data_IF_710029080580
#
_entry.id   IF_710029080580
#
_cell.length_a   1.000
_cell.length_b   1.000
_cell.length_c   1.000
_cell.angle_alpha   90.00
_cell.angle_beta   90.00
_cell.angle_gamma   90.00
#
_symmetry.space_group_name_H-M   'P 1'
#
loop_
_entity.id
_entity.type
_entity.pdbx_description
1 polymer ?
#
# COMPACT_ATOMS: atom_id res chain seq x y z
N UNK A 1 -46.23 49.10 7.45
CA UNK A 1 -45.72 48.01 7.08
C UNK A 1 -44.26 48.42 7.34
N UNK A 2 -43.95 46.82 7.70
CA UNK A 2 -42.39 46.91 8.04
C UNK A 2 -42.00 45.22 8.37
N UNK A 3 -40.97 45.16 7.48
CA UNK A 3 -39.98 44.04 8.14
C UNK A 3 -40.01 42.69 8.26
N UNK A 4 -39.88 41.99 7.19
CA UNK A 4 -39.53 40.93 6.65
C UNK A 4 -38.58 40.72 6.04
N UNK A 5 -36.84 41.04 6.67
CA UNK A 5 -35.82 40.53 6.18
C UNK A 5 -34.77 40.18 6.59
N UNK A 6 -34.82 39.57 8.11
CA UNK A 6 -33.79 38.68 8.98
C UNK A 6 -33.61 37.56 8.66
N UNK A 7 -34.19 36.79 8.03
CA UNK A 7 -33.90 35.72 7.78
C UNK A 7 -32.70 35.23 6.79
N UNK A 8 -32.81 36.11 5.91
CA UNK A 8 -31.64 35.66 4.94
C UNK A 8 -30.10 35.95 5.47
N UNK A 9 -29.68 36.67 5.97
CA UNK A 9 -28.50 36.89 6.07
C UNK A 9 -27.62 35.87 6.80
N UNK A 10 -27.95 35.26 7.73
CA UNK A 10 -27.51 34.28 8.80
C UNK A 10 -26.94 33.00 8.25
N UNK A 11 -27.70 32.30 7.52
CA UNK A 11 -27.29 31.00 6.31
C UNK A 11 -26.20 31.21 5.45
N UNK A 12 -26.24 32.30 4.60
CA UNK A 12 -25.34 32.59 3.83
C UNK A 12 -23.79 32.87 4.80
N UNK A 13 -23.40 33.77 5.45
CA UNK A 13 -22.74 33.68 6.41
C UNK A 13 -21.86 32.37 7.05
N UNK A 14 -23.02 31.82 7.43
CA UNK A 14 -22.85 30.59 7.69
C UNK A 14 -21.79 28.99 6.88
N UNK A 15 -22.58 29.27 5.15
CA UNK A 15 -22.23 28.39 4.28
C UNK A 15 -21.06 29.05 3.73
N UNK A 16 -20.62 30.48 3.79
CA UNK A 16 -19.25 30.78 3.38
C UNK A 16 -18.10 30.76 4.27
N UNK A 17 -18.50 30.57 5.63
CA UNK A 17 -17.64 30.48 6.35
C UNK A 17 -17.04 28.82 6.83
N UNK A 18 -18.21 27.84 6.36
CA UNK A 18 -17.99 26.12 6.09
C UNK A 18 -17.32 26.36 4.57
N UNK A 19 -17.68 27.17 3.82
CA UNK A 19 -16.88 26.38 2.57
C UNK A 19 -15.31 27.43 2.25
N UNK A 20 -14.65 28.08 3.58
CA UNK A 20 -13.79 29.01 3.34
C UNK A 20 -13.18 27.82 4.58
N UNK A 21 -13.55 27.27 5.33
CA UNK A 21 -12.65 26.70 6.21
C UNK A 21 -12.62 25.03 5.30
N UNK A 22 -13.64 24.60 4.78
CA UNK A 22 -13.49 23.18 3.98
C UNK A 22 -11.96 23.64 2.51
N UNK A 23 -11.99 24.88 1.90
CA UNK A 23 -10.23 25.36 1.31
C UNK A 23 -9.34 25.42 2.32
N UNK A 24 -9.44 26.05 3.08
CA UNK A 24 -8.65 25.63 4.54
C UNK A 24 -7.64 24.51 4.63
N UNK A 25 -8.85 23.54 4.59
CA UNK A 25 -8.49 22.43 5.08
C UNK A 25 -7.26 21.74 3.49
N UNK A 26 -8.32 22.03 3.13
CA UNK A 26 -7.59 21.28 1.46
C UNK A 26 -6.83 22.18 1.29
N UNK A 27 -5.87 23.09 1.41
CA UNK A 27 -4.64 23.68 1.21
C UNK A 27 -3.64 23.67 2.25
N UNK A 28 -3.93 23.17 3.09
CA UNK A 28 -3.35 23.20 3.94
C UNK A 28 -2.90 21.72 4.69
N UNK A 29 -3.91 20.81 4.69
CA UNK A 29 -3.58 19.67 5.08
C UNK A 29 -4.09 18.42 3.82
N UNK A 30 -4.51 19.42 2.91
CA UNK A 30 -4.93 18.17 1.61
C UNK A 30 -4.08 16.75 1.78
N UNK A 31 -2.70 16.53 1.35
CA UNK A 31 -2.01 15.65 1.32
C UNK A 31 -2.22 14.96 2.82
N UNK A 32 -2.01 15.47 3.87
CA UNK A 32 -2.39 14.76 5.19
C UNK A 32 -3.96 13.74 5.47
N UNK A 33 -4.69 14.19 4.85
CA UNK A 33 -5.75 13.71 4.77
C UNK A 33 -6.30 12.70 3.33
N UNK A 34 -5.78 13.16 2.57
CA UNK A 34 -5.28 12.23 1.10
C UNK A 34 -4.64 10.99 1.66
N UNK A 35 -3.53 10.95 2.14
CA UNK A 35 -2.74 10.00 2.69
C UNK A 35 -3.62 9.31 3.86
N UNK A 36 -4.08 9.42 4.87
CA UNK A 36 -5.16 9.02 5.48
C UNK A 36 -6.29 8.05 4.71
N UNK A 37 -7.08 8.88 3.70
CA UNK A 37 -8.10 8.46 3.85
C UNK A 37 -7.65 7.00 2.43
N UNK A 38 -6.63 6.70 1.97
CA UNK A 38 -5.89 5.61 1.68
C UNK A 38 -5.45 4.53 2.46
N UNK A 39 -4.60 5.31 3.09
CA UNK A 39 -4.58 3.88 4.56
C UNK A 39 -5.69 3.48 5.01
N UNK A 40 -7.03 4.43 5.25
CA UNK A 40 -8.25 3.64 5.44
C UNK A 40 -8.84 2.90 4.41
N UNK A 41 -8.38 2.88 3.45
CA UNK A 41 -8.85 1.91 2.37
C UNK A 41 -10.02 2.81 1.69
N UNK A 42 -10.31 4.35 1.35
CA UNK A 42 -11.37 5.17 1.08
C UNK A 42 -10.92 5.54 -0.67
N UNK A 43 -9.52 5.44 -0.74
CA UNK A 43 -8.67 6.01 -2.07
C UNK A 43 -7.86 4.73 -2.78
N UNK A 44 -7.50 4.60 -3.55
CA UNK A 44 -6.60 3.87 -3.72
C UNK A 44 -5.04 4.74 -4.42
N UNK A 45 -3.90 3.72 -3.82
CA UNK A 45 -3.25 4.11 -4.06
C UNK A 45 -2.14 4.14 -6.00
N UNK A 46 -1.54 5.31 -6.13
CA UNK A 46 -1.15 4.78 -7.17
C UNK A 46 0.35 3.94 -7.51
N UNK A 47 0.89 3.62 -8.72
CA UNK A 47 1.92 2.90 -8.51
C UNK A 47 3.04 3.71 -7.94
N UNK A 48 3.30 4.44 -8.50
CA UNK A 48 4.47 5.27 -7.51
C UNK A 48 3.82 6.02 -6.20
N UNK A 49 3.20 6.12 -5.44
CA UNK A 49 2.98 6.60 -4.19
C UNK A 49 3.23 4.68 -3.46
N UNK A 50 2.74 3.81 -3.66
CA UNK A 50 2.75 2.34 -3.40
C UNK A 50 3.96 2.45 -3.40
N UNK A 51 4.83 2.43 -4.23
CA UNK A 51 6.40 2.32 -4.52
C UNK A 51 6.79 3.03 -3.44
N UNK A 52 6.66 4.60 -3.18
CA UNK A 52 7.48 5.01 -2.15
C UNK A 52 7.03 4.25 -0.60
N UNK A 53 5.64 4.51 -0.65
CA UNK A 53 5.41 3.88 0.78
C UNK A 53 6.34 3.04 0.86
N UNK A 54 6.01 1.56 0.53
CA UNK A 54 6.81 0.18 -0.14
C UNK A 54 8.32 0.58 0.29
N UNK A 55 9.08 1.27 0.13
CA UNK A 55 10.46 1.63 1.00
C UNK A 55 10.56 2.27 1.78
N UNK A 56 9.33 3.16 2.20
CA UNK A 56 9.54 4.00 3.53
C UNK A 56 9.31 3.05 4.61
N UNK A 57 7.94 2.23 4.56
CA UNK A 57 7.39 1.12 5.83
C UNK A 57 8.41 0.50 5.73
N UNK A 58 9.30 -0.35 4.83
CA UNK A 58 9.63 -1.63 4.74
C UNK A 58 11.27 -1.09 5.12
N UNK A 59 11.97 -0.03 4.93
CA UNK A 59 13.09 0.85 5.12
C UNK A 59 13.51 0.69 6.88
N UNK A 60 12.08 0.68 7.89
CA UNK A 60 11.90 1.08 9.40
C UNK A 60 12.83 -0.22 10.17
N UNK A 61 12.98 -1.26 9.18
CA UNK A 61 13.28 -2.37 9.92
C UNK A 61 14.91 -2.62 9.18
N UNK A 62 14.68 -2.28 7.62
CA UNK A 62 16.20 -3.38 6.77
C UNK A 62 16.23 -2.57 5.71
N UNK A 63 17.33 -2.18 5.64
CA UNK A 63 18.02 -1.44 4.23
C UNK A 63 17.33 -2.12 3.49
N UNK A 64 17.45 -1.16 1.96
CA UNK A 64 16.93 -0.91 0.79
C UNK A 64 17.55 -2.24 0.09
N UNK A 65 18.97 -2.74 0.47
CA UNK A 65 19.37 -3.77 -0.29
C UNK A 65 19.15 -4.96 0.38
N UNK A 66 19.19 -5.04 1.45
CA UNK A 66 18.58 -6.18 2.05
C UNK A 66 16.86 -6.62 1.94
N UNK A 67 16.47 -5.92 1.57
CA UNK A 67 14.76 -6.14 0.88
C UNK A 67 14.98 -6.55 0.02
N UNK A 68 15.78 -5.90 -1.09
CA UNK A 68 15.69 -6.27 -3.05
C UNK A 68 16.49 -7.90 -2.98
N UNK A 69 17.26 -7.98 -1.79
CA UNK A 69 18.00 -9.47 -2.12
C UNK A 69 17.07 -10.52 -1.23
N UNK A 70 15.89 -9.63 -1.24
CA UNK A 70 14.78 -11.33 -1.12
C UNK A 70 14.58 -12.24 -1.67
N UNK A 71 14.82 -13.87 -1.30
CA UNK A 71 14.94 -14.41 -3.04
C UNK A 71 13.58 -14.97 -2.98
N UNK A 72 13.41 -14.84 -4.09
CA UNK A 72 11.95 -15.22 -4.95
C UNK A 72 11.49 -16.28 -4.66
N UNK A 73 12.90 -17.38 -4.76
CA UNK A 73 12.72 -18.33 -4.75
C UNK A 73 12.59 -19.48 -3.40
N UNK A 74 13.14 -18.68 -2.62
CA UNK A 74 13.35 -19.43 -0.99
C UNK A 74 12.73 -18.68 -0.05
N UNK A 75 12.34 -17.68 -0.61
CA UNK A 75 11.12 -16.71 0.78
C UNK A 75 10.06 -17.54 0.72
N UNK A 76 9.20 -17.10 1.67
CA UNK A 76 7.56 -16.64 2.14
C UNK A 76 7.29 -15.73 0.61
N UNK A 77 6.05 -15.89 0.23
CA UNK A 77 5.64 -15.40 -0.45
C UNK A 77 5.62 -13.39 0.00
N UNK A 78 5.43 -12.45 -0.73
CA UNK A 78 5.57 -11.19 0.06
C UNK A 78 3.94 -10.90 0.55
N UNK A 79 3.21 -11.54 0.03
CA UNK A 79 1.49 -11.24 1.04
C UNK A 79 2.11 -11.93 2.49
N UNK A 80 2.56 -12.96 2.57
CA UNK A 80 2.82 -13.83 3.88
C UNK A 80 3.74 -12.42 4.30
N UNK A 81 5.04 -11.91 4.08
CA UNK A 81 5.67 -11.28 4.79
C UNK A 81 5.30 -10.39 5.58
N UNK A 82 4.41 -9.67 4.14
CA UNK A 82 3.63 -8.51 4.79
C UNK A 82 2.96 -8.53 5.97
N UNK A 83 1.62 -9.68 5.94
CA UNK A 83 0.83 -10.15 6.92
C UNK A 83 1.77 -10.25 7.98
N UNK A 84 2.90 -10.96 8.23
CA UNK A 84 3.67 -10.97 9.31
C UNK A 84 4.68 -8.94 9.58
N UNK A 85 4.78 -8.52 9.08
CA UNK A 85 4.79 -7.46 9.51
C UNK A 85 3.94 -6.55 9.90
N UNK A 86 2.88 -6.46 9.34
CA UNK A 86 2.34 -5.68 10.39
C UNK A 86 1.24 -6.48 12.25
N UNK A 87 1.71 -7.43 12.42
CA UNK A 87 1.71 -8.31 13.59
C UNK A 87 3.66 -7.77 14.24
N UNK A 88 4.50 -8.05 13.36
CA UNK A 88 5.74 -7.23 14.34
C UNK A 88 5.90 -5.79 14.69
N UNK A 89 5.45 -5.31 13.70
CA UNK A 89 5.10 -3.42 14.02
C UNK A 89 4.19 -3.32 15.19
N UNK A 90 3.17 -4.00 15.07
CA UNK A 90 2.57 -3.67 15.91
C UNK A 90 2.79 -4.49 17.88
N UNK A 91 3.66 -5.37 17.79
CA UNK A 91 4.60 -6.10 18.75
C UNK A 91 5.59 -4.41 19.36
N UNK A 92 6.14 -4.22 18.46
CA UNK A 92 7.84 -3.62 18.07
C UNK A 92 6.85 -2.29 18.92
N UNK A 93 5.93 -1.67 18.89
CA UNK A 93 5.32 -0.75 19.29
C UNK A 93 4.51 -0.47 20.63
N UNK A 94 4.35 -1.58 20.93
CA UNK A 94 3.80 -2.43 22.27
C UNK A 94 5.26 -2.41 23.23
N UNK A 95 6.36 -2.55 22.83
CA UNK A 95 7.77 -2.36 23.42
C UNK A 95 8.21 -1.28 23.06
N UNK A 96 7.59 -0.10 22.61
CA UNK A 96 7.95 1.43 23.14
C UNK A 96 8.87 1.97 22.05
N UNK A 97 8.96 0.92 20.80
CA UNK A 97 9.76 0.76 19.39
C UNK A 97 9.29 2.46 18.81
N UNK A 98 9.53 3.36 17.90
CA UNK A 98 8.86 3.89 17.40
C UNK A 98 9.03 3.78 15.96
N UNK A 99 8.14 2.53 15.60
CA UNK A 99 7.84 1.77 14.16
C UNK A 99 6.39 2.51 13.97
N UNK A 100 5.77 2.75 12.77
CA UNK A 100 4.93 3.08 12.32
C UNK A 100 3.70 1.50 11.49
N UNK A 101 2.75 1.64 12.21
CA UNK A 101 1.94 0.45 11.63
C UNK A 101 1.32 0.34 10.44
N UNK A 102 1.56 -0.60 9.89
CA UNK A 102 0.65 -1.09 8.34
C UNK A 102 -1.06 -1.29 8.66
N UNK A 103 -1.72 -0.21 7.70
CA UNK A 103 -2.84 -0.69 7.69
C UNK A 103 -3.08 -1.73 6.58
N UNK A 104 -4.60 -2.40 6.50
CA UNK A 104 -4.52 -3.28 5.64
C UNK A 104 -4.37 -2.69 4.00
N UNK A 105 -5.10 -1.21 3.65
CA UNK A 105 -4.44 -0.79 2.47
C UNK A 105 -3.12 -0.64 1.82
N UNK A 106 -2.41 -0.34 3.03
CA UNK A 106 -1.09 -0.29 2.79
C UNK A 106 -0.74 -1.58 2.64
N UNK A 107 -0.48 -3.00 3.30
CA UNK A 107 -0.30 -4.08 3.24
C UNK A 107 -0.57 -4.65 1.61
N UNK A 108 -1.85 -4.21 1.06
CA UNK A 108 -2.09 -4.64 -0.30
C UNK A 108 -1.05 -4.23 -1.12
N UNK A 109 -0.79 -2.82 -0.82
CA UNK A 109 -0.36 -1.59 -1.91
C UNK A 109 0.95 -2.51 -1.99
N UNK A 110 1.87 -2.86 -0.61
CA UNK A 110 3.40 -2.81 -0.66
C UNK A 110 3.81 -4.40 -1.38
N UNK A 111 2.03 -5.15 -0.78
CA UNK A 111 2.03 -6.47 -1.44
C UNK A 111 2.51 -6.79 -2.92
N UNK A 112 2.11 -5.57 -3.68
CA UNK A 112 1.79 -5.74 -5.05
C UNK A 112 3.03 -4.69 -5.79
N UNK A 113 3.67 -4.07 -4.84
CA UNK A 113 5.08 -3.63 -5.02
C UNK A 113 5.97 -4.35 -5.40
N UNK A 114 6.11 -5.01 -4.11
CA UNK A 114 7.89 -6.37 -4.05
C UNK A 114 7.35 -6.96 -5.02
N UNK A 115 5.67 -7.97 -4.90
CA UNK A 115 5.64 -8.70 -5.93
C UNK A 115 5.99 -8.28 -7.23
N UNK A 116 5.96 -7.39 -8.06
CA UNK A 116 6.43 -6.74 -9.17
C UNK A 116 7.52 -6.46 -9.47
N UNK A 117 8.24 -5.92 -8.13
CA UNK A 117 9.84 -5.45 -8.23
C UNK A 117 10.72 -7.09 -7.93
N UNK A 118 10.41 -7.78 -7.53
CA UNK A 118 11.57 -8.72 -6.71
C UNK A 118 10.91 -9.91 -7.68
N UNK A 119 9.80 -10.17 -7.75
CA UNK A 119 9.01 -11.61 -8.45
C UNK A 119 8.81 -12.35 -7.28
N UNK A 120 8.76 -12.27 -6.33
CA UNK A 120 8.35 -13.57 -4.99
C UNK A 120 6.54 -13.68 -5.21
N UNK A 121 5.98 -14.26 -6.54
CA UNK A 121 4.62 -14.60 -6.86
C UNK A 121 4.15 -15.52 -5.66
N UNK A 122 3.18 -15.47 -5.29
CA UNK A 122 2.64 -16.52 -4.74
C UNK A 122 2.02 -18.02 -5.50
N UNK A 123 2.48 -18.02 -6.43
CA UNK A 123 2.24 -19.37 -7.32
C UNK A 123 3.40 -20.50 -7.22
N UNK A 124 4.43 -20.27 -6.96
CA UNK A 124 5.55 -21.17 -5.99
C UNK A 124 5.39 -21.94 -5.11
N UNK A 125 4.23 -21.53 -4.32
CA UNK A 125 3.50 -21.55 -3.18
C UNK A 125 2.49 -22.47 -3.21
N UNK A 126 1.88 -23.68 -2.35
CA UNK A 126 1.05 -24.08 -1.92
C UNK A 126 -0.55 -23.42 -1.34
N UNK A 127 -1.39 -22.93 -2.14
CA UNK A 127 -2.71 -21.85 -1.85
C UNK A 127 -2.96 -22.31 -0.61
N UNK A 128 -3.24 -22.92 -0.51
CA UNK A 128 -3.97 -23.73 1.13
C UNK A 128 -2.69 -23.36 2.39
N UNK A 129 -1.51 -23.12 1.95
CA UNK A 129 -0.62 -22.98 2.96
C UNK A 129 -0.53 -21.49 2.82
N UNK A 130 -0.79 -20.63 2.39
CA UNK A 130 -0.66 -19.26 2.07
C UNK A 130 -1.93 -18.85 2.63
N UNK A 131 -3.05 -19.15 2.71
CA UNK A 131 -4.69 -19.25 3.49
C UNK A 131 -4.06 -19.32 4.71
N UNK A 132 -3.51 -20.46 4.83
CA UNK A 132 -3.09 -20.36 6.15
C UNK A 132 -2.22 -19.55 7.08
N UNK A 133 -1.42 -19.28 6.69
CA UNK A 133 -0.33 -17.98 6.65
C UNK A 133 -1.02 -16.92 7.19
N UNK A 134 -1.87 -16.47 6.41
CA UNK A 134 -2.98 -14.89 6.45
C UNK A 134 -3.96 -15.26 7.49
N UNK A 135 -3.75 -16.37 8.07
CA UNK A 135 -4.63 -15.89 9.70
C UNK A 135 -5.61 -15.50 9.59
N UNK A 136 -6.71 -14.96 8.41
CA UNK A 136 -8.05 -14.49 8.55
C UNK A 136 -7.67 -13.16 7.85
N UNK A 137 -6.57 -12.51 7.71
CA UNK A 137 -6.38 -11.37 6.99
C UNK A 137 -6.72 -11.11 5.44
N UNK A 138 -8.12 -10.47 5.76
CA UNK A 138 -9.11 -10.41 4.37
C UNK A 138 -9.04 -9.82 3.58
N UNK A 139 -8.24 -8.71 3.72
CA UNK A 139 -7.60 -7.69 2.54
C UNK A 139 -6.88 -8.32 1.93
N UNK A 140 -5.52 -9.62 2.48
CA UNK A 140 -4.49 -10.00 1.70
C UNK A 140 -5.43 -11.47 1.43
N UNK A 141 -6.22 -11.74 1.75
CA UNK A 141 -7.03 -12.84 1.32
C UNK A 141 -7.56 -12.54 -0.16
N UNK A 142 -8.20 -11.20 -0.02
CA UNK A 142 -9.07 -10.88 -1.50
C UNK A 142 -7.88 -10.13 -2.25
N UNK A 143 -6.84 -10.08 -1.92
CA UNK A 143 -5.19 -9.77 -3.32
C UNK A 143 -4.84 -11.23 -4.00
N UNK A 144 -4.84 -12.28 -2.93
CA UNK A 144 -4.86 -13.54 -3.15
C UNK A 144 -5.51 -13.90 -4.19
N UNK A 145 -6.97 -13.45 -4.18
CA UNK A 145 -7.84 -14.41 -5.38
C UNK A 145 -8.07 -13.08 -6.26
N UNK A 146 -7.45 -12.25 -6.04
CA UNK A 146 -6.93 -11.40 -7.19
C UNK A 146 -6.21 -11.57 -8.07
N UNK A 147 -6.49 -11.96 -9.45
CA UNK A 147 -5.15 -12.37 -10.38
C UNK A 147 -4.57 -11.23 -10.81
N UNK A 148 -2.75 -11.49 -10.93
CA UNK A 148 -1.75 -10.67 -11.10
C UNK A 148 -2.40 -9.35 -12.02
N UNK A 149 -3.05 -9.72 -13.37
CA UNK A 149 -3.07 -9.05 -14.36
C UNK A 149 -4.92 -7.69 -14.01
N UNK A 150 -5.13 -8.56 -12.86
CA UNK A 150 -6.11 -7.12 -12.53
C UNK A 150 -5.62 -6.32 -11.49
N UNK A 151 -4.56 -6.78 -10.44
CA UNK A 151 -3.44 -6.13 -9.89
C UNK A 151 -3.48 -4.39 -10.39
N UNK A 152 -3.62 -3.31 -9.95
CA UNK A 152 -3.14 -2.29 -10.52
C UNK A 152 -1.61 -1.72 -10.13
N UNK A 153 -1.29 -1.85 -9.41
CA UNK A 153 -0.19 -1.54 -8.79
C UNK A 153 0.98 -2.93 -9.51
N UNK A 154 0.94 -3.95 -9.55
CA UNK A 154 1.46 -5.05 -9.82
C UNK A 154 1.64 -4.85 -11.29
N UNK A 155 0.35 -4.75 -11.87
CA UNK A 155 0.09 -4.84 -13.51
C UNK A 155 1.27 -3.20 -14.22
N UNK A 156 0.97 -1.96 -13.25
CA UNK A 156 1.98 -0.60 -13.40
C UNK A 156 3.33 -0.93 -13.32
N UNK A 157 3.58 -2.06 -12.31
CA UNK A 157 5.15 -2.24 -12.07
C UNK A 157 6.16 -3.32 -12.85
N UNK A 158 5.68 -4.40 -13.39
CA UNK A 158 5.24 -5.88 -13.92
C UNK A 158 6.64 -5.44 -14.70
N UNK A 159 7.33 -4.49 -15.47
CA UNK A 159 8.66 -4.66 -15.99
C UNK A 159 9.89 -3.78 -15.39
N UNK A 160 9.32 -3.27 -14.49
CA UNK A 160 10.21 -2.53 -13.64
C UNK A 160 11.09 -3.50 -12.96
N UNK A 161 12.14 -2.97 -12.01
CA UNK A 161 13.04 -4.06 -10.94
C UNK A 161 13.25 -2.75 -10.13
N UNK A 162 13.38 -3.23 -8.88
CA UNK A 162 14.19 -2.37 -7.97
C UNK A 162 15.41 -2.35 -7.79
N UNK A 163 16.32 -1.24 -7.80
CA UNK A 163 17.62 -1.20 -7.53
C UNK A 163 18.85 -2.39 -6.63
N UNK A 164 19.06 -3.27 -7.06
CA UNK A 164 19.98 -4.48 -6.65
C UNK A 164 18.95 -5.71 -6.77
N UNK A 165 17.74 -5.62 -6.92
CA UNK A 165 17.21 -6.73 -7.73
C UNK A 165 17.37 -7.98 -8.86
N UNK A 166 18.09 -8.85 -9.00
CA UNK A 166 18.33 -9.26 -9.74
C UNK A 166 17.04 -10.15 -10.46
N UNK A 167 16.03 -9.99 -11.66
CA UNK A 167 14.76 -10.62 -12.06
C UNK A 167 16.10 -11.89 -13.73
N UNK A 168 15.82 -12.99 -13.21
CA UNK A 168 15.74 -13.69 -14.56
C UNK A 168 14.78 -13.56 -15.64
N UNK A 169 15.63 -13.04 -16.62
CA UNK A 169 14.79 -12.56 -17.94
C UNK A 169 13.97 -13.91 -18.50
N UNK A 170 13.02 -14.24 -17.89
CA UNK A 170 11.91 -15.54 -18.40
C UNK A 170 11.91 -14.78 -20.05
N UNK A 171 12.11 -14.81 -20.96
CA UNK A 171 12.22 -14.49 -22.03
C UNK A 171 13.22 -14.05 -23.22
N UNK A 172 14.39 -15.56 -23.56
CA UNK A 172 14.94 -15.43 -24.69
C UNK A 172 15.24 -17.17 -24.91
N UNK A 173 14.65 -17.63 -26.13
CA UNK A 173 15.15 -19.42 -26.33
C UNK A 173 16.34 -18.99 -26.15
N UNK A 174 17.40 -20.44 -25.78
CA UNK A 174 18.65 -20.68 -26.17
C UNK A 174 19.11 -20.44 -27.66
N UNK A 175 20.13 -19.46 -27.80
CA UNK A 175 20.62 -19.34 -29.01
C UNK A 175 21.61 -20.20 -29.21
N UNK A 176 20.71 -21.42 -29.93
CA UNK A 176 22.09 -22.41 -30.31
C UNK A 176 23.33 -22.28 -30.72
N UNK A 177 24.38 -21.82 -30.15
CA UNK A 177 25.79 -22.02 -30.87
C UNK A 177 26.34 -23.12 -29.58
#
# INVERSE_FOLDING_TARGET
MASKSKGLLKTGGAAAAVAVAAVAVLVFYGDAVLGRLKADGYLPYTAEEAQVLAYDLCSQCHSTEKITKYCSRCGPPIIVVVHNMKTITRLDQGRGKRVENMTDAQAVAIAQVWNALVGNWEDTWRRKDIVKLLEGDEALLELLDTPPDSRPIESALREKTAPGAYKEVQGAPPSSR
#
